data_IF_037775283291
#
_entry.id   IF_037775283291
#
_cell.length_a   1.000
_cell.length_b   1.000
_cell.length_c   1.000
_cell.angle_alpha   90.00
_cell.angle_beta   90.00
_cell.angle_gamma   90.00
#
_symmetry.space_group_name_H-M   'P 1'
#
loop_
_entity.id
_entity.type
_entity.pdbx_description
1 polymer ?
#
# COMPACT_ATOMS: atom_id res chain seq x y z
N UNK A 1 13.44 -7.65 4.05
CA UNK A 1 12.50 -8.12 5.37
C UNK A 1 13.78 -8.19 6.69
N UNK A 2 13.22 -7.80 7.88
CA UNK A 2 14.04 -7.58 8.96
C UNK A 2 14.54 -8.92 9.49
N UNK A 3 15.98 -9.30 9.72
CA UNK A 3 16.22 -10.82 10.63
C UNK A 3 15.95 -10.87 11.57
N UNK A 4 15.48 -9.82 12.35
CA UNK A 4 14.91 -10.13 13.74
C UNK A 4 13.92 -10.77 14.02
N UNK A 5 13.13 -10.67 13.41
CA UNK A 5 11.99 -11.40 13.71
C UNK A 5 11.34 -13.25 13.45
N UNK A 6 12.85 -13.72 12.83
CA UNK A 6 12.95 -15.21 12.25
C UNK A 6 14.12 -15.55 13.87
N UNK A 7 14.62 -14.86 14.22
CA UNK A 7 15.52 -15.31 15.85
C UNK A 7 14.89 -15.02 17.20
N UNK A 8 13.39 -14.70 16.93
CA UNK A 8 12.56 -15.02 18.25
C UNK A 8 12.78 -14.37 19.69
N UNK A 9 13.76 -13.42 19.24
CA UNK A 9 14.09 -12.50 20.19
C UNK A 9 13.24 -11.31 20.78
N UNK A 10 11.93 -11.29 20.56
CA UNK A 10 11.58 -9.42 20.65
C UNK A 10 10.02 -10.27 19.83
N UNK A 11 9.02 -10.35 20.66
CA UNK A 11 7.66 -10.18 20.19
C UNK A 11 7.43 -10.12 19.24
N UNK A 12 6.65 -10.55 18.16
CA UNK A 12 6.46 -10.10 16.55
C UNK A 12 5.27 -8.64 17.22
N UNK A 13 4.35 -8.24 18.19
CA UNK A 13 4.25 -7.06 18.12
C UNK A 13 5.12 -5.84 18.39
N UNK A 14 6.67 -6.21 19.25
CA UNK A 14 7.35 -5.17 19.81
C UNK A 14 8.26 -5.19 18.36
N UNK A 15 8.31 -5.64 17.77
CA UNK A 15 8.90 -5.54 16.52
C UNK A 15 7.95 -4.95 15.32
N UNK A 16 6.87 -4.80 15.44
CA UNK A 16 5.90 -4.12 14.38
C UNK A 16 5.59 -2.93 14.86
N UNK A 17 5.41 -2.43 16.52
CA UNK A 17 4.90 -1.39 16.57
C UNK A 17 5.47 -0.46 17.53
N UNK A 18 6.23 0.77 17.58
CA UNK A 18 6.69 1.55 18.30
C UNK A 18 5.89 1.34 19.83
N UNK A 19 6.99 1.85 21.00
CA UNK A 19 6.31 2.29 22.00
C UNK A 19 4.88 3.33 22.06
N UNK A 20 4.73 3.80 21.06
CA UNK A 20 3.64 4.50 21.28
C UNK A 20 2.42 4.24 20.50
N UNK A 21 2.38 2.70 19.74
CA UNK A 21 1.47 1.86 19.03
C UNK A 21 1.29 2.36 17.86
N UNK A 22 2.21 3.42 17.51
CA UNK A 22 2.32 3.27 15.83
C UNK A 22 3.45 1.95 14.96
N UNK A 23 2.69 1.44 13.54
CA UNK A 23 3.32 0.67 13.00
C UNK A 23 4.61 1.17 12.49
N UNK A 24 5.85 0.67 12.85
CA UNK A 24 7.17 0.86 11.68
C UNK A 24 6.99 0.47 10.62
N UNK A 25 6.66 -0.35 10.27
CA UNK A 25 6.38 -1.49 9.18
C UNK A 25 5.02 -1.53 8.67
N UNK A 26 4.84 -1.67 7.54
CA UNK A 26 3.72 -2.33 6.42
C UNK A 26 3.87 -2.83 5.75
N UNK A 27 2.66 -3.39 5.34
CA UNK A 27 2.51 -3.45 3.24
C UNK A 27 1.55 -2.36 2.91
N UNK A 28 1.37 -1.98 1.71
CA UNK A 28 0.57 -2.00 0.95
C UNK A 28 -0.64 -3.15 0.87
N UNK A 29 -2.04 -2.81 1.41
CA UNK A 29 -3.07 -4.06 1.10
C UNK A 29 -3.89 -3.68 0.15
N UNK A 30 -3.29 -2.49 -1.10
CA UNK A 30 -4.14 -2.71 -2.04
C UNK A 30 -4.06 -3.95 -2.71
N UNK A 31 -3.23 -4.71 -2.76
CA UNK A 31 -3.29 -5.77 -3.55
C UNK A 31 -2.26 -6.86 -2.82
N UNK A 32 -3.20 -7.93 -2.30
CA UNK A 32 -2.67 -8.92 -1.05
C UNK A 32 -2.70 -10.01 -2.19
N UNK A 33 -2.40 -11.26 -2.30
CA UNK A 33 -2.77 -12.09 -3.26
C UNK A 33 -2.71 -13.66 -1.57
N UNK A 34 -3.83 -13.79 -1.35
CA UNK A 34 -3.93 -14.92 0.03
C UNK A 34 -5.18 -16.34 -0.63
N UNK A 35 -4.25 -17.09 -0.04
CA UNK A 35 -5.64 -18.33 -0.10
C UNK A 35 -6.52 -18.19 0.43
N UNK A 36 -7.58 -18.03 0.41
CA UNK A 36 -8.86 -18.32 1.44
C UNK A 36 -9.11 -19.53 2.00
N UNK A 37 -9.31 -19.11 3.18
CA UNK A 37 -9.72 -20.12 4.35
C UNK A 37 -10.42 -19.87 5.42
N UNK A 38 -11.74 -20.93 5.71
CA UNK A 38 -12.76 -20.30 6.85
C UNK A 38 -12.01 -20.54 8.30
N UNK A 39 -10.42 -21.02 8.33
CA UNK A 39 -10.11 -21.18 9.61
C UNK A 39 -8.94 -20.51 10.05
N UNK A 40 -8.56 -19.94 9.13
CA UNK A 40 -7.72 -18.51 9.10
C UNK A 40 -8.51 -17.52 9.26
N UNK A 41 -10.00 -17.21 8.42
CA UNK A 41 -11.05 -16.22 8.46
C UNK A 41 -11.18 -16.06 10.37
N UNK A 42 -11.73 -17.41 10.70
CA UNK A 42 -12.03 -17.24 11.79
C UNK A 42 -10.77 -16.96 13.45
N UNK A 43 -10.11 -17.56 12.82
CA UNK A 43 -9.16 -16.76 13.72
C UNK A 43 -8.89 -15.08 13.04
N UNK A 44 -8.87 -14.66 12.08
CA UNK A 44 -8.35 -12.90 12.08
C UNK A 44 -9.57 -12.55 13.10
N UNK A 45 -10.86 -12.99 12.58
CA UNK A 45 -12.02 -12.45 13.12
C UNK A 45 -11.75 -12.34 14.95
N UNK A 46 -11.26 -13.66 15.60
CA UNK A 46 -10.96 -13.56 17.63
C UNK A 46 -9.31 -12.80 17.12
N UNK A 47 -8.63 -12.28 16.53
CA UNK A 47 -7.53 -11.73 16.84
C UNK A 47 -8.00 -10.06 17.07
N UNK A 48 -8.77 -9.89 15.71
CA UNK A 48 -9.31 -8.59 15.40
C UNK A 48 -9.64 -7.90 16.65
N UNK A 49 -10.57 -8.79 17.74
CA UNK A 49 -11.50 -8.31 18.92
C UNK A 49 -10.40 -8.62 20.28
N UNK A 50 -9.19 -8.53 19.73
CA UNK A 50 -8.12 -8.78 20.91
C UNK A 50 -7.83 -7.56 21.50
N UNK A 51 -7.81 -7.17 22.63
CA UNK A 51 -7.19 -5.91 23.30
C UNK A 51 -6.26 -4.95 22.95
N UNK A 52 -4.82 -6.12 22.83
CA UNK A 52 -3.89 -5.84 21.90
C UNK A 52 -3.99 -5.28 20.64
N UNK A 53 -5.10 -5.58 19.62
CA UNK A 53 -5.08 -4.97 18.27
C UNK A 53 -6.25 -3.68 18.85
N UNK A 54 -7.27 -3.84 19.87
CA UNK A 54 -8.04 -2.66 19.53
C UNK A 54 -7.78 -1.85 20.45
N UNK A 55 -6.76 -1.46 20.96
CA UNK A 55 -5.77 -0.44 21.93
C UNK A 55 -5.01 0.58 21.09
N UNK A 56 -5.44 0.08 19.30
CA UNK A 56 -3.98 0.48 18.55
C UNK A 56 -4.44 1.59 17.24
N UNK A 57 -4.25 2.70 16.79
CA UNK A 57 -4.89 3.64 16.13
C UNK A 57 -4.77 3.24 14.69
N UNK A 58 -6.22 2.41 14.97
CA UNK A 58 -6.04 1.76 13.08
C UNK A 58 -7.44 2.87 12.15
N UNK A 59 -6.99 4.06 13.22
CA UNK A 59 -8.81 5.05 12.74
C UNK A 59 -8.13 5.77 10.89
N UNK A 60 -6.69 5.14 10.62
CA UNK A 60 -6.92 5.72 9.06
C UNK A 60 -6.57 4.88 8.36
N UNK A 61 -5.81 3.84 8.26
CA UNK A 61 -6.20 2.13 7.24
C UNK A 61 -6.12 0.76 8.36
N UNK A 62 -7.47 0.40 8.79
CA UNK A 62 -7.25 -0.12 9.87
C UNK A 62 -7.42 -1.85 9.26
N UNK A 63 -7.77 -2.23 7.89
CA UNK A 63 -7.44 -3.39 7.33
C UNK A 63 -5.96 -3.48 7.06
N UNK A 64 -5.22 -2.83 6.47
CA UNK A 64 -3.65 -2.75 6.24
C UNK A 64 -3.11 -3.14 7.10
N UNK A 65 -3.07 -2.09 8.71
CA UNK A 65 -2.62 -2.58 10.04
C UNK A 65 -2.76 -3.62 10.13
N UNK A 66 -3.90 -4.44 10.35
CA UNK A 66 -4.09 -5.81 10.95
C UNK A 66 -3.26 -6.59 10.25
N UNK A 67 -3.77 -6.41 8.54
CA UNK A 67 -3.14 -7.71 7.50
C UNK A 67 -1.66 -7.89 8.04
N UNK A 68 -0.57 -6.38 8.16
CA UNK A 68 0.32 -5.75 8.61
C UNK A 68 0.86 -6.64 9.73
N UNK A 69 0.11 -6.66 10.33
CA UNK A 69 0.42 -7.34 12.02
C UNK A 69 0.52 -8.80 12.09
N UNK A 70 -1.06 -9.27 11.57
CA UNK A 70 -1.42 -10.68 11.48
C UNK A 70 -0.41 -11.91 10.86
N UNK A 71 0.19 -11.39 9.65
CA UNK A 71 0.81 -12.24 8.99
C UNK A 71 2.14 -11.74 8.97
N UNK A 72 2.71 -10.74 10.04
CA UNK A 72 4.34 -10.69 10.18
C UNK A 72 4.84 -11.48 10.13
N UNK A 73 6.51 -11.91 9.33
CA UNK A 73 7.37 -12.69 9.33
C UNK A 73 6.90 -13.68 7.99
N UNK A 74 5.17 -13.78 7.80
CA UNK A 74 4.63 -14.83 6.80
C UNK A 74 4.64 -14.14 5.38
N UNK A 75 4.97 -12.73 4.90
CA UNK A 75 4.95 -12.22 3.47
C UNK A 75 5.66 -12.24 3.06
N UNK A 76 5.71 -12.62 1.61
CA UNK A 76 6.58 -12.49 0.65
C UNK A 76 6.13 -11.24 -0.50
N UNK A 77 7.25 -10.46 -0.78
CA UNK A 77 6.65 -9.16 -1.59
C UNK A 77 6.42 -10.02 -2.98
N UNK A 78 5.59 -9.60 -3.66
CA UNK A 78 5.16 -9.32 -4.89
C UNK A 78 5.96 -9.02 -5.74
N UNK A 79 6.44 -7.55 -5.43
CA UNK A 79 7.39 -6.39 -6.30
C UNK A 79 6.61 -5.68 -6.91
N UNK A 80 7.15 -3.89 -6.57
CA UNK A 80 6.67 -2.51 -6.69
C UNK A 80 5.33 -2.98 -7.52
N UNK A 81 5.64 -3.54 -8.93
CA UNK A 81 4.94 -3.48 -10.04
C UNK A 81 3.51 -3.80 -9.87
N UNK A 82 3.97 -4.83 -9.15
CA UNK A 82 2.17 -5.19 -8.82
C UNK A 82 1.11 -4.71 -7.58
N UNK A 83 1.86 -3.87 -7.27
CA UNK A 83 0.98 -2.43 -6.56
C UNK A 83 1.87 -1.11 -6.54
N UNK A 84 2.17 -0.50 -7.78
CA UNK A 84 2.73 0.77 -7.89
C UNK A 84 1.72 1.68 -7.89
N UNK A 85 1.91 2.41 -6.78
CA UNK A 85 1.28 3.62 -6.13
C UNK A 85 1.87 4.64 -7.00
N UNK A 86 0.76 5.34 -7.22
CA UNK A 86 0.99 6.82 -7.69
C UNK A 86 1.52 8.10 -7.41
N UNK A 87 1.61 7.96 -5.77
CA UNK A 87 2.61 9.24 -5.76
C UNK A 87 3.84 8.50 -5.66
N UNK A 88 4.61 6.89 -6.04
CA UNK A 88 5.54 6.71 -6.07
C UNK A 88 6.09 7.39 -7.49
N UNK A 89 5.13 8.04 -8.09
CA UNK A 89 5.68 8.85 -9.74
C UNK A 89 6.05 10.08 -9.06
N UNK A 90 5.55 10.59 -7.81
CA UNK A 90 5.95 12.09 -7.93
C UNK A 90 7.19 12.21 -7.05
N UNK A 91 7.43 10.83 -6.21
CA UNK A 91 8.64 11.20 -5.34
C UNK A 91 9.92 10.56 -6.47
N UNK A 92 9.84 9.49 -7.55
CA UNK A 92 10.87 9.26 -8.35
C UNK A 92 11.58 10.32 -8.69
N UNK A 93 10.91 11.82 -9.17
CA UNK A 93 11.76 12.87 -9.74
C UNK A 93 13.05 12.84 -8.89
N UNK A 94 14.02 12.79 -9.06
CA UNK A 94 15.40 13.22 -8.37
C UNK A 94 15.93 11.99 -7.25
N UNK A 95 15.18 11.07 -7.17
CA UNK A 95 15.96 9.75 -6.47
C UNK A 95 16.82 8.86 -7.09
N UNK A 96 17.95 8.52 -6.12
CA UNK A 96 18.99 7.53 -7.12
C UNK A 96 18.53 5.96 -6.83
N UNK A 97 17.16 5.74 -5.58
CA UNK A 97 17.07 3.97 -5.52
C UNK A 97 15.79 3.75 -6.34
N UNK A 98 16.85 2.57 -7.12
CA UNK A 98 16.53 2.00 -8.26
C UNK A 98 15.10 0.89 -8.02
N UNK A 99 15.20 0.67 -6.80
CA UNK A 99 14.02 -0.15 -6.44
C UNK A 99 12.57 0.38 -6.21
N UNK A 100 12.56 1.81 -6.68
CA UNK A 100 11.30 2.64 -7.09
C UNK A 100 11.20 2.78 -7.91
N UNK A 101 12.32 2.62 -8.88
CA UNK A 101 11.95 2.96 -10.51
C UNK A 101 12.02 2.19 -11.46
N UNK A 102 10.55 2.14 -11.46
CA UNK A 102 9.58 0.86 -12.37
C UNK A 102 9.40 1.53 -13.65
N UNK A 103 9.73 1.11 -15.29
CA UNK A 103 9.28 1.78 -16.17
C UNK A 103 8.20 1.87 -16.42
N UNK A 104 7.33 2.57 -16.92
CA UNK A 104 5.88 2.59 -17.45
C UNK A 104 5.54 1.43 -17.97
N UNK A 105 6.24 0.54 -18.82
CA UNK A 105 5.96 -0.39 -19.45
C UNK A 105 6.14 -1.62 -18.84
N UNK A 106 6.84 -1.88 -17.52
CA UNK A 106 6.84 -2.92 -16.58
C UNK A 106 5.93 -2.60 -15.62
N UNK A 107 5.04 -2.09 -15.35
CA UNK A 107 3.83 -1.53 -14.25
C UNK A 107 2.57 -2.31 -14.25
N UNK A 108 2.80 -3.48 -14.31
CA UNK A 108 1.27 -4.43 -14.04
C UNK A 108 -0.28 -4.02 -13.26
N UNK A 109 0.11 -3.77 -12.53
CA UNK A 109 -0.96 -3.07 -11.59
C UNK A 109 -0.78 -1.04 -10.93
N UNK A 110 -1.62 -0.07 -11.52
CA UNK A 110 -1.60 1.01 -11.27
C UNK A 110 -2.42 0.97 -10.25
N UNK A 111 -2.05 0.95 -8.83
CA UNK A 111 -2.92 1.69 -7.25
C UNK A 111 -3.03 3.57 -7.74
N UNK A 112 -4.33 3.53 -7.35
CA UNK A 112 -4.63 5.04 -7.37
C UNK A 112 -5.21 5.07 -5.52
N UNK A 113 -3.27 4.94 -4.44
CA UNK A 113 -4.08 4.80 -3.70
C UNK A 113 -4.12 6.37 -2.83
N UNK A 114 -4.93 7.21 -3.58
CA UNK A 114 -5.21 8.72 -3.00
C UNK A 114 -6.67 8.98 -2.63
N UNK A 115 -7.06 10.07 -1.85
CA UNK A 115 -8.17 10.78 -2.09
C UNK A 115 -8.97 10.59 -2.76
N UNK A 116 -8.35 11.50 -3.92
CA UNK A 116 -9.02 11.62 -5.38
C UNK A 116 -9.18 10.01 -6.01
N UNK A 117 -10.19 9.67 -6.48
CA UNK A 117 -10.47 8.80 -7.15
C UNK A 117 -10.56 8.93 -8.88
N UNK A 118 -10.11 8.24 -9.48
CA UNK A 118 -10.27 7.98 -11.01
C UNK A 118 -12.29 8.31 -11.32
N UNK A 119 -12.69 7.78 -11.12
CA UNK A 119 -14.22 7.49 -11.03
C UNK A 119 -15.27 9.16 -10.85
N UNK A 120 -14.13 10.01 -9.74
CA UNK A 120 -14.93 11.63 -9.71
C UNK A 120 -14.51 12.51 -10.66
N UNK A 121 -13.34 12.05 -11.73
CA UNK A 121 -13.09 12.87 -13.26
C UNK A 121 -13.91 12.44 -14.16
N UNK A 122 -14.04 10.49 -14.03
CA UNK A 122 -14.32 10.32 -15.39
C UNK A 122 -16.37 10.12 -15.51
N UNK A 123 -17.04 10.16 -14.44
CA UNK A 123 -18.38 10.08 -14.29
C UNK A 123 -18.95 11.45 -14.22
N UNK A 124 -18.78 12.42 -13.73
CA UNK A 124 -19.12 14.06 -14.31
C UNK A 124 -19.57 13.34 -16.04
N UNK A 125 -20.68 13.82 -16.08
CA UNK A 125 -21.02 14.16 -17.53
C UNK A 125 -21.30 12.73 -18.78
N UNK A 126 -21.47 11.62 -17.40
CA UNK A 126 -22.16 9.83 -18.19
C UNK A 126 -21.21 9.39 -19.64
N UNK A 127 -20.33 10.17 -20.12
CA UNK A 127 -19.50 9.68 -20.70
C UNK A 127 -17.91 9.50 -20.26
N UNK A 128 -17.69 7.98 -20.18
CA UNK A 128 -16.66 7.08 -20.02
C UNK A 128 -15.72 7.40 -20.74
N UNK A 129 -14.56 8.42 -20.11
CA UNK A 129 -13.52 8.74 -20.87
C UNK A 129 -12.49 7.89 -21.42
N UNK A 130 -11.77 7.82 -22.50
CA UNK A 130 -11.08 6.71 -22.95
C UNK A 130 -10.03 6.39 -22.09
N UNK A 131 -9.45 5.63 -21.50
CA UNK A 131 -8.53 5.42 -20.15
C UNK A 131 -6.89 5.74 -21.13
N UNK A 132 -6.97 5.91 -22.14
CA UNK A 132 -5.66 6.39 -22.26
C UNK A 132 -5.56 8.04 -22.23
N UNK A 133 -6.49 8.50 -22.79
CA UNK A 133 -6.94 9.75 -22.37
C UNK A 133 -6.91 10.33 -21.66
N UNK A 134 -7.14 9.73 -20.72
CA UNK A 134 -7.07 10.15 -18.92
C UNK A 134 -5.59 10.12 -18.60
N UNK A 135 -5.08 8.82 -19.14
CA UNK A 135 -3.79 8.56 -18.77
C UNK A 135 -2.66 9.54 -19.27
N UNK A 136 -2.63 10.00 -20.36
CA UNK A 136 -2.19 11.42 -21.20
C UNK A 136 -2.60 12.74 -20.18
N UNK A 137 -3.88 12.82 -20.28
CA UNK A 137 -4.28 14.03 -19.41
C UNK A 137 -2.83 14.33 -17.71
N UNK A 138 -3.72 13.20 -17.45
CA UNK A 138 -2.56 12.99 -15.52
C UNK A 138 -1.60 13.08 -15.84
N UNK A 139 -1.14 12.17 -16.88
CA UNK A 139 0.94 12.52 -17.09
C UNK A 139 1.12 13.61 -17.20
N UNK A 140 0.63 14.69 -18.12
CA UNK A 140 0.49 15.63 -18.77
C UNK A 140 0.44 17.00 -17.31
N UNK A 141 -0.72 16.73 -16.48
CA UNK A 141 -0.91 17.39 -15.03
C UNK A 141 0.16 17.23 -14.53
N UNK A 142 0.86 15.60 -13.79
CA UNK A 142 2.19 15.17 -13.06
C UNK A 142 3.39 16.64 -13.65
N UNK A 143 3.56 16.20 -15.01
CA UNK A 143 4.58 17.02 -15.45
C UNK A 143 4.88 18.55 -15.64
N UNK A 144 3.55 18.63 -15.62
CA UNK A 144 3.69 19.98 -15.74
C UNK A 144 3.43 20.59 -13.88
N UNK A 145 3.22 19.89 -12.85
CA UNK A 145 2.94 20.62 -11.89
C UNK A 145 4.97 19.90 -11.10
N UNK A 146 5.33 19.05 -11.77
CA UNK A 146 7.01 18.67 -11.37
C UNK A 146 7.60 19.63 -12.03
N UNK A 147 7.46 20.86 -12.69
CA UNK A 147 8.06 21.94 -13.32
C UNK A 147 7.67 23.21 -12.35
N UNK A 148 6.79 22.94 -11.59
CA UNK A 148 6.24 24.39 -11.17
C UNK A 148 7.85 24.59 -9.55
N UNK A 149 8.51 23.45 -9.14
CA UNK A 149 9.23 23.25 -7.99
C UNK A 149 10.42 23.70 -8.78
N UNK A 150 10.51 23.94 -9.77
CA UNK A 150 11.99 24.24 -10.07
C UNK A 150 11.95 25.79 -10.29
#
# INVERSE_FOLDING_TARGET
>A
GNRDILTGVVSPMEAFFDRQGKSKYGINAGVVLLKPSKIVFADMEEKWSTPEFARRDASTMPEQQFLSWYYSGKFSELGVKYNYQIHQMLYTDGDTDNRIKVRYDDINILHFSTEKKPNGHFLQGGCVPNVDTFLQGFLKQVKDKSRLTD
#
